data_IF_899116388018
#
_entry.id   IF_899116388018
#
_cell.length_a   1.000
_cell.length_b   1.000
_cell.length_c   1.000
_cell.angle_alpha   90.00
_cell.angle_beta   90.00
_cell.angle_gamma   90.00
#
_symmetry.space_group_name_H-M   'P 1'
#
loop_
_entity.id
_entity.type
_entity.pdbx_description
1 polymer ?
#
# COMPACT_ATOMS: atom_id res chain seq x y z
N UNK A 1 2.11 -1.46 20.61
CA UNK A 1 1.08 -1.91 20.09
C UNK A 1 0.78 -2.74 19.30
N UNK A 2 0.23 -3.98 19.18
CA UNK A 2 0.22 -5.35 17.79
C UNK A 2 -0.52 -4.76 16.79
N UNK A 3 0.48 -4.62 15.87
CA UNK A 3 0.68 -4.17 14.67
C UNK A 3 0.60 -5.21 12.98
N UNK A 4 -0.57 -5.61 12.53
CA UNK A 4 -0.06 -6.48 11.10
C UNK A 4 0.01 -5.51 10.07
N UNK A 5 1.22 -6.18 9.06
CA UNK A 5 1.15 -5.40 7.84
C UNK A 5 0.99 -6.43 7.05
N UNK A 6 -0.26 -6.66 6.55
CA UNK A 6 -1.01 -7.84 5.53
C UNK A 6 -0.34 -6.79 3.93
N UNK A 7 -0.22 -8.07 3.55
CA UNK A 7 0.31 -8.09 2.19
C UNK A 7 1.64 -7.17 1.76
N UNK A 8 2.69 -7.40 2.50
CA UNK A 8 3.89 -7.01 2.24
C UNK A 8 4.93 -8.25 3.24
N UNK A 9 5.76 -7.85 1.74
CA UNK A 9 6.61 -9.17 1.76
C UNK A 9 7.94 -8.32 1.71
N UNK A 10 8.13 -6.88 1.89
CA UNK A 10 9.60 -6.00 1.83
C UNK A 10 10.17 -5.52 3.50
N UNK A 11 8.83 -5.94 4.13
CA UNK A 11 9.06 -5.25 5.79
C UNK A 11 9.64 -4.00 6.10
N UNK A 12 9.14 -3.15 4.87
CA UNK A 12 9.87 -1.83 5.10
C UNK A 12 9.00 -1.11 6.26
N UNK A 13 7.55 -1.34 6.05
CA UNK A 13 6.84 -0.54 7.17
C UNK A 13 6.99 -1.36 8.31
N UNK A 14 6.50 -2.73 8.35
CA UNK A 14 6.49 -3.22 9.16
C UNK A 14 7.89 -3.34 10.36
N UNK A 15 9.27 -2.61 9.58
CA UNK A 15 10.33 -2.23 10.31
C UNK A 15 10.27 -0.76 10.99
N UNK A 16 9.44 0.13 9.96
CA UNK A 16 9.24 1.35 11.21
C UNK A 16 9.02 1.31 12.53
N UNK A 17 7.51 0.51 12.47
CA UNK A 17 6.97 -0.13 13.64
C UNK A 17 7.67 -0.28 14.55
N UNK A 18 8.62 -1.44 14.38
CA UNK A 18 9.12 -1.97 15.19
C UNK A 18 10.35 -1.18 15.97
N UNK A 19 11.36 -0.51 14.45
CA UNK A 19 12.08 0.66 15.23
C UNK A 19 11.10 1.67 16.27
N UNK A 20 10.26 2.26 16.69
CA UNK A 20 9.33 2.52 17.38
C UNK A 20 8.87 2.31 18.65
N UNK A 21 9.08 0.35 18.88
CA UNK A 21 8.90 -0.08 20.02
C UNK A 21 7.63 -1.08 19.75
N UNK A 22 7.09 -0.90 19.00
CA UNK A 22 5.75 -1.66 18.61
C UNK A 22 6.33 -3.13 18.60
N UNK A 23 4.66 -4.05 18.80
CA UNK A 23 4.98 -5.20 18.28
C UNK A 23 4.38 -5.77 16.88
N UNK A 24 4.92 -5.80 15.82
CA UNK A 24 4.32 -5.07 14.26
C UNK A 24 4.97 -6.71 13.35
N UNK A 25 4.25 -7.81 13.11
CA UNK A 25 4.62 -8.35 11.95
C UNK A 25 3.65 -8.62 10.68
N UNK A 26 5.05 -8.77 9.24
CA UNK A 26 4.41 -8.58 7.92
C UNK A 26 3.56 -10.05 7.80
N UNK A 27 2.60 -10.26 7.15
CA UNK A 27 2.23 -11.20 6.42
C UNK A 27 2.09 -11.32 4.50
N UNK A 28 2.57 -11.72 3.95
CA UNK A 28 2.77 -12.33 2.66
C UNK A 28 2.56 -13.89 2.01
N UNK A 29 2.16 -13.68 1.05
CA UNK A 29 2.35 -15.38 0.44
C UNK A 29 3.55 -15.00 0.04
N UNK A 30 4.52 -14.28 -0.31
CA UNK A 30 6.04 -14.33 -0.78
C UNK A 30 6.82 -14.24 0.72
N UNK A 31 7.80 -14.92 0.75
CA UNK A 31 8.79 -14.69 1.83
C UNK A 31 9.23 -13.35 1.94
N UNK A 32 10.04 -13.05 2.86
CA UNK A 32 10.08 -11.35 3.18
C UNK A 32 11.47 -11.17 3.06
N UNK A 33 11.78 -9.84 2.49
CA UNK A 33 13.03 -9.73 1.76
C UNK A 33 14.08 -9.02 3.06
N UNK A 34 13.40 -8.68 4.02
CA UNK A 34 13.76 -8.40 5.07
C UNK A 34 14.24 -9.47 6.33
N UNK A 35 14.58 -9.64 6.92
CA UNK A 35 14.93 -10.27 8.49
C UNK A 35 13.88 -9.53 9.72
N UNK A 36 13.09 -10.19 10.38
CA UNK A 36 11.62 -9.71 11.46
C UNK A 36 10.57 -10.77 11.16
N UNK A 37 9.58 -10.47 12.04
CA UNK A 37 8.59 -11.12 12.12
C UNK A 37 7.62 -11.02 10.92
N UNK A 38 7.28 -11.88 10.28
CA UNK A 38 7.07 -12.54 9.23
C UNK A 38 5.75 -13.70 8.94
N UNK A 39 4.60 -13.78 8.46
CA UNK A 39 3.94 -14.52 8.24
C UNK A 39 3.79 -15.13 6.88
N UNK A 40 4.43 -15.78 6.27
CA UNK A 40 4.61 -16.30 5.31
C UNK A 40 2.74 -17.14 4.67
N UNK A 41 2.17 -16.57 3.84
CA UNK A 41 0.41 -17.22 4.07
C UNK A 41 -0.18 -16.56 3.68
N UNK A 42 -1.60 -16.72 4.05
CA UNK A 42 -2.82 -16.06 3.52
C UNK A 42 -2.96 -14.95 4.57
N UNK A 43 -3.39 -13.94 4.54
CA UNK A 43 -3.85 -12.66 5.08
C UNK A 43 -5.17 -13.09 6.22
N UNK A 44 -5.62 -13.73 5.95
CA UNK A 44 -7.00 -14.28 6.26
C UNK A 44 -6.69 -15.15 7.69
N UNK A 45 -5.42 -15.76 7.66
CA UNK A 45 -5.26 -16.88 8.61
C UNK A 45 -4.82 -15.95 10.05
N UNK A 46 -3.93 -14.55 9.70
CA UNK A 46 -3.58 -13.15 10.36
C UNK A 46 -5.39 -12.48 11.07
N UNK A 47 -6.38 -12.79 10.27
CA UNK A 47 -7.56 -11.85 10.96
C UNK A 47 -8.28 -12.42 11.70
N UNK A 48 -7.84 -13.69 12.04
CA UNK A 48 -8.70 -14.43 13.23
C UNK A 48 -8.81 -13.56 14.84
N UNK A 49 -7.59 -12.74 14.85
CA UNK A 49 -7.06 -12.73 16.31
C UNK A 49 -7.47 -10.87 16.35
N UNK A 50 -7.58 -10.12 17.23
CA UNK A 50 -7.36 -8.35 17.51
C UNK A 50 -6.21 -8.14 16.72
N UNK A 51 -6.03 -6.76 16.50
CA UNK A 51 -5.40 -5.84 15.90
C UNK A 51 -5.56 -4.40 16.38
N UNK A 52 -4.64 -4.02 17.21
CA UNK A 52 -4.60 -2.67 17.44
C UNK A 52 -4.76 -1.45 15.53
N UNK A 53 -3.84 -1.91 14.94
CA UNK A 53 -3.66 -1.60 13.68
C UNK A 53 -3.31 -2.32 12.63
N UNK A 54 -4.26 -2.62 11.78
CA UNK A 54 -3.68 -2.88 10.34
C UNK A 54 -3.22 -1.94 9.17
N UNK A 55 -2.07 -2.43 8.34
CA UNK A 55 -1.64 -1.73 7.26
C UNK A 55 -2.05 -2.32 5.91
N UNK A 56 -2.42 -2.32 5.10
CA UNK A 56 -2.76 -3.52 3.79
C UNK A 56 -2.09 -2.82 2.80
N UNK A 57 -0.94 -3.77 1.92
CA UNK A 57 -1.04 -3.21 0.38
C UNK A 57 -1.04 -4.27 -0.62
N UNK A 58 -2.76 -4.89 -0.83
CA UNK A 58 -3.19 -5.55 -1.42
C UNK A 58 -2.64 -5.34 -2.97
N UNK A 59 -2.86 -6.24 -4.10
CA UNK A 59 -3.00 -6.55 -5.18
C UNK A 59 -3.00 -5.25 -6.32
N UNK A 60 -2.77 -4.45 -6.70
CA UNK A 60 -3.16 -3.64 -7.79
C UNK A 60 -3.14 -3.71 -8.67
N UNK A 61 -2.43 -4.72 -9.37
CA UNK A 61 -2.93 -4.59 -10.97
C UNK A 61 -3.92 -4.28 -11.86
N UNK A 62 -4.66 -5.21 -11.30
CA UNK A 62 -6.26 -5.41 -11.93
C UNK A 62 -7.31 -4.10 -11.17
N UNK A 63 -6.73 -3.57 -10.27
CA UNK A 63 -7.19 -2.23 -9.91
C UNK A 63 -7.17 -0.68 -10.73
N UNK A 64 -5.87 -0.42 -10.80
CA UNK A 64 -5.55 0.40 -11.00
C UNK A 64 -5.98 1.06 -12.15
N UNK A 65 -5.94 2.69 -12.56
CA UNK A 65 -6.32 2.95 -14.04
C UNK A 65 -5.55 2.86 -14.79
N UNK A 66 -4.07 2.48 -14.82
CA UNK A 66 -2.92 2.33 -15.27
C UNK A 66 -3.23 0.69 -16.30
N UNK A 67 -4.41 -0.06 -15.68
CA UNK A 67 -4.84 -0.71 -16.21
C UNK A 67 -5.55 -1.36 -16.89
N UNK A 68 -6.45 0.04 -17.42
CA UNK A 68 -7.14 -0.16 -17.92
C UNK A 68 -7.38 -0.65 -19.42
N UNK A 69 -6.04 -0.69 -20.48
CA UNK A 69 -5.99 -1.15 -21.36
C UNK A 69 -5.74 -3.02 -21.68
N UNK A 70 -6.26 -3.40 -20.23
CA UNK A 70 -5.93 -4.60 -20.14
C UNK A 70 -7.58 -5.25 -19.00
N UNK A 71 -7.54 -4.41 -17.79
CA UNK A 71 -8.33 -4.89 -17.52
C UNK A 71 -9.98 -3.94 -17.33
N UNK A 72 -9.88 -2.99 -18.14
CA UNK A 72 -11.11 -2.20 -18.76
C UNK A 72 -12.53 -2.96 -19.00
N UNK A 73 -13.41 -2.11 -18.32
CA UNK A 73 -14.69 -2.46 -19.79
C UNK A 73 -14.42 -2.51 -20.74
N UNK A 74 -14.90 -3.72 -21.22
CA UNK A 74 -14.94 -4.57 -22.60
C UNK A 74 -13.53 -5.17 -22.70
N UNK A 75 -12.40 -4.98 -21.84
CA UNK A 75 -11.20 -5.62 -22.21
C UNK A 75 -11.55 -7.04 -21.61
N UNK A 76 -10.74 -8.04 -22.32
CA UNK A 76 -10.61 -9.69 -22.21
C UNK A 76 -10.25 -9.66 -20.75
N UNK A 77 -9.97 -9.20 -19.83
CA UNK A 77 -9.25 -9.40 -18.20
C UNK A 77 -10.12 -8.51 -17.78
N UNK A 78 -11.39 -8.17 -18.03
CA UNK A 78 -12.38 -7.27 -17.19
C UNK A 78 -12.70 -8.03 -16.04
N UNK A 79 -13.43 -9.34 -16.42
CA UNK A 79 -13.65 -10.53 -15.08
C UNK A 79 -12.40 -10.95 -14.21
N UNK A 80 -11.63 -10.84 -14.16
CA UNK A 80 -9.95 -10.17 -13.32
C UNK A 80 -10.56 -8.93 -12.69
N UNK A 81 -10.62 -8.14 -13.41
CA UNK A 81 -10.99 -6.87 -12.43
C UNK A 81 -11.84 -7.15 -11.27
N UNK A 82 -13.38 -7.92 -12.02
CA UNK A 82 -14.27 -7.47 -10.98
C UNK A 82 -14.12 -8.62 -9.78
N UNK A 83 -13.33 -9.69 -10.09
CA UNK A 83 -13.13 -10.51 -8.82
C UNK A 83 -12.09 -10.10 -7.93
N UNK A 84 -10.83 -9.08 -8.39
CA UNK A 84 -9.99 -8.13 -7.77
C UNK A 84 -10.34 -7.01 -6.92
N UNK A 85 -11.35 -6.51 -7.19
CA UNK A 85 -12.43 -5.52 -6.07
C UNK A 85 -13.40 -6.62 -5.53
N UNK A 86 -14.09 -7.19 -6.15
CA UNK A 86 -14.53 -7.85 -5.05
C UNK A 86 -13.41 -8.55 -3.66
N UNK A 87 -12.40 -9.51 -3.94
CA UNK A 87 -11.46 -10.03 -2.91
C UNK A 87 -11.24 -8.64 -2.24
N UNK A 88 -10.76 -7.57 -3.09
CA UNK A 88 -9.97 -6.11 -1.75
C UNK A 88 -11.36 -5.80 -0.86
N UNK A 89 -12.24 -5.60 -1.41
CA UNK A 89 -13.44 -4.97 -0.22
C UNK A 89 -13.90 -6.69 0.34
N UNK A 90 -13.63 -7.61 0.55
CA UNK A 90 -13.98 -8.87 1.32
C UNK A 90 -12.35 -8.18 2.03
N UNK A 91 -11.59 -8.22 2.06
CA UNK A 91 -10.45 -8.40 2.86
C UNK A 91 -10.60 -6.72 3.25
N UNK A 92 -10.78 -5.39 2.86
CA UNK A 92 -11.15 -4.23 3.43
C UNK A 92 -12.00 -4.82 4.86
N UNK A 93 -13.26 -5.36 4.26
CA UNK A 93 -14.40 -5.33 5.38
C UNK A 93 -13.56 -5.90 6.37
N UNK A 94 -13.38 -7.81 5.99
CA UNK A 94 -12.34 -8.11 7.24
C UNK A 94 -11.36 -7.64 7.88
N UNK A 95 -10.81 -6.71 7.50
CA UNK A 95 -9.87 -5.71 8.87
C UNK A 95 -10.64 -4.90 9.17
N UNK A 96 -11.55 -4.23 9.09
CA UNK A 96 -11.81 -3.53 10.07
C UNK A 96 -13.13 -4.37 11.03
N UNK A 97 -13.19 -5.46 11.00
CA UNK A 97 -13.93 -6.94 12.14
C UNK A 97 -12.57 -7.31 12.87
N UNK A 98 -11.46 -6.98 12.32
CA UNK A 98 -10.21 -7.52 13.57
C UNK A 98 -9.35 -6.32 14.00
N UNK A 99 -9.52 -5.04 13.63
CA UNK A 99 -9.31 -3.78 13.93
C UNK A 99 -9.81 -2.63 14.04
N UNK A 100 -10.04 -1.67 14.87
CA UNK A 100 -10.32 -0.12 14.96
C UNK A 100 -9.85 0.51 14.05
N UNK A 101 -8.39 0.21 13.29
CA UNK A 101 -7.42 1.20 13.05
C UNK A 101 -7.68 0.61 11.72
N UNK A 102 -7.51 0.95 10.53
CA UNK A 102 -7.22 0.12 9.19
C UNK A 102 -6.70 1.35 8.88
N UNK A 103 -5.74 1.19 7.78
CA UNK A 103 -5.30 1.46 6.55
C UNK A 103 -5.09 0.65 4.97
N UNK A 104 -5.50 0.90 3.97
CA UNK A 104 -5.25 0.31 2.91
C UNK A 104 -4.66 1.13 1.44
N UNK A 105 -3.56 0.76 1.33
CA UNK A 105 -2.95 1.59 0.46
C UNK A 105 -3.05 0.83 -1.10
N UNK A 106 -3.93 1.76 -2.05
CA UNK A 106 -3.97 1.21 -3.14
C UNK A 106 -3.74 2.73 -4.30
N UNK A 107 -2.70 2.22 -5.78
CA UNK A 107 -2.72 3.47 -6.45
C UNK A 107 -4.08 4.03 -6.93
N UNK A 108 -4.58 4.97 -7.65
CA UNK A 108 -5.28 5.63 -8.49
C UNK A 108 -6.21 5.09 -8.76
N UNK A 109 -7.18 4.11 -8.83
CA UNK A 109 -7.69 2.71 -9.06
C UNK A 109 -9.22 3.03 -9.28
N UNK A 110 -10.00 2.03 -9.41
CA UNK A 110 -11.45 1.31 -9.80
C UNK A 110 -12.16 1.31 -8.12
N UNK A 111 -11.55 1.08 -7.33
CA UNK A 111 -12.02 1.13 -5.96
C UNK A 111 -12.98 1.64 -5.46
N UNK A 112 -12.74 3.16 -5.44
CA UNK A 112 -14.16 3.76 -5.03
C UNK A 112 -15.44 3.75 -6.08
N UNK A 113 -15.17 3.71 -7.36
CA UNK A 113 -16.57 3.78 -8.20
C UNK A 113 -17.30 2.03 -8.20
N UNK A 114 -16.30 1.04 -8.72
CA UNK A 114 -16.92 -0.34 -8.80
C UNK A 114 -16.55 -0.66 -7.09
N UNK A 115 -15.94 -0.65 -6.35
CA UNK A 115 -15.73 -1.26 -5.02
C UNK A 115 -17.40 -0.55 -3.88
N UNK A 116 -17.34 0.22 -4.16
CA UNK A 116 -18.19 1.30 -3.33
C UNK A 116 -17.46 1.78 -2.35
N UNK A 117 -16.28 1.69 -2.34
CA UNK A 117 -15.36 2.71 -0.86
C UNK A 117 -15.26 4.50 -0.87
N UNK A 118 -15.56 4.64 0.25
CA UNK A 118 -14.85 5.92 0.69
C UNK A 118 -13.82 6.60 -0.49
N UNK A 119 -13.72 8.11 -0.42
CA UNK A 119 -12.31 8.55 -0.79
C UNK A 119 -11.15 8.10 -0.41
N UNK A 120 -10.28 7.80 -0.43
CA UNK A 120 -8.74 7.52 -0.12
C UNK A 120 -8.30 9.49 0.07
N UNK A 121 -7.41 9.23 0.84
CA UNK A 121 -6.57 10.39 1.04
C UNK A 121 -5.62 9.94 -0.04
N UNK A 122 -5.26 10.85 -0.92
CA UNK A 122 -3.97 11.04 -1.69
C UNK A 122 -2.36 11.76 -1.32
N UNK A 123 -1.42 10.74 -0.80
CA UNK A 123 0.36 11.07 -0.91
C UNK A 123 0.91 10.77 -1.74
N UNK A 124 2.11 11.29 -1.83
CA UNK A 124 3.14 11.53 -2.66
C UNK A 124 4.67 11.35 -2.18
N UNK A 125 5.33 10.57 -2.48
CA UNK A 125 6.51 9.79 -1.92
C UNK A 125 7.62 11.95 -1.65
N UNK A 126 7.17 12.58 -2.65
CA UNK A 126 8.25 14.06 -2.26
C UNK A 126 7.36 14.66 -1.13
N UNK A 127 6.30 14.21 -0.40
CA UNK A 127 5.73 14.73 1.08
C UNK A 127 6.34 14.09 2.25
N UNK A 128 7.23 13.39 1.86
CA UNK A 128 7.81 12.87 2.76
C UNK A 128 9.44 12.01 2.46
N UNK A 129 9.99 13.31 1.75
CA UNK A 129 11.53 13.43 1.85
C UNK A 129 12.31 12.54 0.25
N UNK A 130 11.17 11.96 -0.91
CA UNK A 130 11.85 11.15 -1.95
C UNK A 130 11.66 11.86 -2.66
N UNK A 131 12.77 12.19 -3.54
CA UNK A 131 12.32 13.09 -4.90
C UNK A 131 11.44 12.31 -6.34
N UNK A 132 10.46 11.72 -5.70
CA UNK A 132 10.24 10.33 -6.94
C UNK A 132 8.29 11.18 -7.20
N UNK A 133 7.47 10.96 -7.73
CA UNK A 133 6.36 10.59 -7.97
C UNK A 133 5.90 9.22 -7.83
N UNK A 134 4.90 8.99 -6.87
CA UNK A 134 4.15 8.17 -7.29
C UNK A 134 2.55 8.00 -6.29
N UNK A 135 1.47 8.93 -6.78
CA UNK A 135 0.28 8.78 -6.15
C UNK A 135 -0.57 7.80 -5.63
N UNK A 136 -0.15 7.44 -4.49
CA UNK A 136 -1.32 7.02 -3.56
C UNK A 136 -2.31 6.97 -2.76
N UNK A 137 -3.20 6.22 -2.78
CA UNK A 137 -4.53 6.18 -1.93
C UNK A 137 -4.32 5.58 -0.61
N UNK A 138 -4.44 6.31 -0.15
CA UNK A 138 -4.51 5.13 1.89
C UNK A 138 -6.41 5.35 1.76
N UNK A 139 -6.87 4.04 1.78
CA UNK A 139 -8.27 4.44 2.23
C UNK A 139 -8.60 3.86 3.89
N UNK A 140 -8.72 5.08 4.75
CA UNK A 140 -8.68 5.00 6.15
C UNK A 140 -9.61 4.69 7.31
N UNK A 141 -9.52 3.90 8.21
CA UNK A 141 -10.70 3.40 8.69
C UNK A 141 -10.17 4.02 10.60
N UNK A 142 -10.79 4.62 11.14
CA UNK A 142 -10.52 5.21 12.67
C UNK A 142 -9.16 5.42 12.50
N UNK A 143 -8.19 6.42 11.57
CA UNK A 143 -7.46 6.72 11.36
C UNK A 143 -7.48 8.24 11.10
N UNK A 144 -6.13 9.10 11.56
CA UNK A 144 -6.77 10.46 10.90
C UNK A 144 -5.64 10.26 9.28
N UNK A 145 -6.09 11.09 9.13
CA UNK A 145 -5.13 11.74 7.13
C UNK A 145 -3.22 11.78 7.92
N UNK A 146 -2.65 11.01 6.95
CA UNK A 146 -1.41 11.05 7.12
C UNK A 146 -0.93 12.70 7.23
N UNK A 147 0.23 13.09 7.66
CA UNK A 147 0.32 14.91 7.67
C UNK A 147 1.88 14.40 6.99
N UNK A 148 2.22 15.03 5.50
CA UNK A 148 3.63 15.14 5.07
C UNK A 148 4.62 15.70 6.86
N UNK A 149 5.54 15.30 6.36
CA UNK A 149 6.82 15.36 7.11
C UNK A 149 8.07 15.96 6.48
N UNK A 150 8.47 15.76 5.35
CA UNK A 150 9.66 16.35 4.56
C UNK A 150 9.14 17.03 2.95
N UNK A 151 8.46 17.74 2.65
CA UNK A 151 7.94 18.22 1.43
C UNK A 151 9.28 18.34 0.34
N UNK A 152 9.87 17.96 -0.08
CA UNK A 152 10.86 18.12 -1.20
C UNK A 152 10.29 18.01 -2.66
N UNK A 153 8.89 18.80 -2.78
CA UNK A 153 8.69 19.30 -4.47
C UNK A 153 9.74 19.80 -4.79
N UNK A 154 9.99 21.14 -4.68
CA UNK A 154 10.55 22.40 -5.15
C UNK A 154 11.94 21.72 -5.72
N UNK A 155 12.64 20.87 -5.26
CA UNK A 155 13.72 20.14 -5.32
C UNK A 155 13.61 19.12 -5.97
N UNK A 156 12.40 18.45 -6.04
CA UNK A 156 12.40 17.74 -7.12
C UNK A 156 11.97 17.99 -8.59
N UNK A 157 11.87 18.96 -8.51
CA UNK A 157 10.96 19.59 -9.85
C UNK A 157 11.71 20.28 -10.49
N UNK A 158 13.44 20.13 -10.17
CA UNK A 158 14.46 20.33 -10.62
C UNK A 158 14.91 19.45 -11.62
N UNK A 159 14.40 18.21 -11.00
CA UNK A 159 14.79 16.85 -11.17
C UNK A 159 13.90 16.54 -13.28
N UNK A 160 14.65 15.93 -13.94
CA UNK A 160 14.38 15.63 -15.12
C UNK A 160 13.21 14.78 -15.17
N UNK A 161 11.99 14.45 -15.77
CA UNK A 161 10.98 13.66 -15.70
C UNK A 161 11.08 11.96 -15.10
N UNK A 162 11.84 11.74 -16.47
CA UNK A 162 12.57 10.08 -16.01
C UNK A 162 12.90 10.17 -15.05
N UNK A 163 13.64 11.10 -14.21
CA UNK A 163 14.02 10.55 -12.97
C UNK A 163 13.09 10.68 -11.82
N UNK A 164 12.10 11.70 -11.69
CA UNK A 164 11.02 12.44 -10.59
C UNK A 164 9.83 10.73 -11.29
N UNK A 165 9.61 10.58 -12.45
CA UNK A 165 8.73 9.21 -12.25
C UNK A 165 9.34 7.68 -12.80
N UNK A 166 10.65 7.50 -12.06
CA UNK A 166 11.49 6.39 -12.23
C UNK A 166 10.54 5.15 -12.33
N UNK A 167 9.56 4.94 -11.77
CA UNK A 167 9.06 3.85 -11.56
C UNK A 167 7.99 3.27 -12.95
N UNK A 168 7.76 5.05 -13.27
CA UNK A 168 7.07 4.74 -14.59
C UNK A 168 7.70 4.09 -15.92
N UNK A 169 8.78 4.96 -15.96
CA UNK A 169 10.06 4.55 -16.96
C UNK A 169 10.92 3.37 -16.55
N UNK A 170 10.84 2.43 -15.80
CA UNK A 170 11.64 1.20 -15.30
C UNK A 170 11.50 0.63 -16.69
N UNK A 171 12.47 -0.50 -17.26
CA UNK A 171 12.50 -0.87 -18.64
C UNK A 171 11.90 -2.69 -18.30
N UNK A 172 10.70 -3.17 -18.44
CA UNK A 172 10.27 -4.40 -18.22
C UNK A 172 11.64 -5.87 -17.87
N UNK A 173 11.57 -5.99 -17.00
CA UNK A 173 12.16 -6.71 -15.94
C UNK A 173 11.29 -7.81 -14.84
N UNK A 174 12.31 -9.02 -14.64
CA UNK A 174 11.78 -10.01 -13.25
C UNK A 174 10.84 -9.27 -12.29
N UNK A 175 11.88 -8.21 -11.82
CA UNK A 175 12.10 -7.62 -10.26
C UNK A 175 11.11 -6.12 -10.86
N UNK A 176 10.52 -5.81 -12.05
CA UNK A 176 9.64 -4.71 -11.90
C UNK A 176 9.20 -4.20 -10.85
N UNK A 177 7.84 -5.66 -10.80
CA UNK A 177 6.72 -5.25 -9.91
C UNK A 177 7.56 -5.28 -8.64
N UNK A 178 8.17 -5.75 -8.19
CA UNK A 178 8.76 -5.25 -6.57
C UNK A 178 9.40 -4.24 -6.66
N UNK A 179 9.76 -3.45 -7.32
CA UNK A 179 10.25 -2.27 -7.05
C UNK A 179 9.55 -1.14 -6.82
N UNK A 180 8.00 -1.50 -7.59
CA UNK A 180 6.87 -0.89 -8.17
C UNK A 180 6.05 -0.73 -6.61
N UNK A 181 6.03 -2.27 -6.25
CA UNK A 181 5.19 -2.55 -5.16
C UNK A 181 5.92 -2.04 -3.83
N UNK A 182 7.13 -2.00 -3.26
CA UNK A 182 7.72 -1.54 -2.18
C UNK A 182 7.06 0.34 -2.05
N UNK A 183 6.66 0.44 -0.52
CA UNK A 183 6.55 1.04 0.40
C UNK A 183 7.72 2.27 0.17
N UNK A 184 7.82 3.29 -0.34
CA UNK A 184 8.95 5.00 0.31
C UNK A 184 8.74 4.89 2.10
N UNK A 185 10.24 4.63 1.99
CA UNK A 185 10.73 4.48 3.91
C UNK A 185 10.19 5.43 4.61
N UNK A 186 10.29 7.47 4.02
CA UNK A 186 9.50 8.06 4.43
C UNK A 186 8.08 8.34 4.96
N UNK A 187 7.23 7.52 3.84
CA UNK A 187 5.66 7.16 3.98
C UNK A 187 5.63 6.30 5.27
N UNK A 188 6.29 5.28 5.43
CA UNK A 188 6.25 3.93 6.32
C UNK A 188 6.84 4.58 8.02
N UNK A 189 8.01 5.48 7.52
CA UNK A 189 8.17 6.81 9.30
C UNK A 189 6.96 7.21 9.76
N UNK A 190 6.71 7.83 8.64
CA UNK A 190 5.02 9.37 9.15
C UNK A 190 4.29 7.82 9.34
N UNK A 191 3.89 6.58 8.64
CA UNK A 191 2.83 6.28 9.13
C UNK A 191 2.83 5.73 10.74
N UNK A 192 4.45 5.26 11.16
CA UNK A 192 4.71 4.46 12.49
C UNK A 192 4.77 5.75 13.52
N UNK A 193 4.83 7.05 12.96
CA UNK A 193 4.76 8.33 13.73
C UNK A 193 3.39 8.80 14.47
N UNK A 194 2.48 8.59 13.27
CA UNK A 194 1.41 9.37 13.51
C UNK A 194 0.48 8.78 13.84
N UNK A 195 0.32 7.73 13.50
CA UNK A 195 -0.45 6.51 13.85
C UNK A 195 -0.59 5.38 15.00
N UNK A 196 0.47 5.85 15.88
CA UNK A 196 0.86 5.27 17.05
C UNK A 196 0.77 6.04 18.72
#
# INVERSE_FOLDING_TARGET
>A
MKILVACEYSGTVRDAFIARGHDAISCDLLPTDKDGPHHQGDVYDMLNQPWDLIIAHPPCTALTVAGNSTYGEGQPKYAERLASVEWTVALWNAMKAASPRVCMENPVGVLRRLGNMHAPQFVQPYQFGHMEQKKTGLFLHGLPPLVETNNVFDEMMKLPKNVRERLHYLPPSPDRWKVRSTTYQGIADAMAEQWT
#
